data_IF_722188479980
#
_entry.id   IF_722188479980
#
_cell.length_a   1.000
_cell.length_b   1.000
_cell.length_c   1.000
_cell.angle_alpha   90.00
_cell.angle_beta   90.00
_cell.angle_gamma   90.00
#
_symmetry.space_group_name_H-M   'P 1'
#
loop_
_entity.id
_entity.type
_entity.pdbx_description
1 polymer ?
#
# COMPACT_ATOMS: atom_id res chain seq x y z
N UNK A 1 25.30 -7.79 -99.27
CA UNK A 1 25.62 -6.56 -99.17
C UNK A 1 23.79 -5.72 -98.05
N UNK A 2 23.92 -6.18 -96.99
CA UNK A 2 23.23 -5.37 -96.23
C UNK A 2 23.50 -5.84 -94.89
N UNK A 3 23.95 -4.56 -94.09
CA UNK A 3 24.35 -5.00 -92.83
C UNK A 3 23.37 -5.16 -91.35
N UNK A 4 23.08 -5.69 -91.20
CA UNK A 4 22.41 -5.73 -90.08
C UNK A 4 22.43 -5.57 -88.34
N UNK A 5 21.66 -4.36 -88.24
CA UNK A 5 22.80 -3.81 -86.66
C UNK A 5 21.57 -4.69 -85.56
N UNK A 6 22.18 -4.99 -84.53
CA UNK A 6 21.61 -5.86 -83.49
C UNK A 6 21.51 -4.79 -81.69
N UNK A 7 20.83 -4.08 -81.74
CA UNK A 7 20.24 -3.71 -80.32
C UNK A 7 20.02 -4.65 -79.23
N UNK A 8 21.37 -4.32 -78.50
CA UNK A 8 20.91 -5.19 -77.32
C UNK A 8 19.93 -4.11 -76.13
N UNK A 9 18.90 -4.32 -75.73
CA UNK A 9 18.61 -3.70 -74.62
C UNK A 9 18.80 -4.55 -73.50
N UNK A 10 19.61 -4.09 -72.22
CA UNK A 10 19.76 -4.38 -71.35
C UNK A 10 18.58 -4.04 -69.98
N UNK A 11 17.83 -4.66 -70.10
CA UNK A 11 16.68 -4.95 -68.57
C UNK A 11 17.68 -4.51 -67.16
N UNK A 12 17.69 -3.49 -66.69
CA UNK A 12 18.36 -3.21 -65.24
C UNK A 12 17.17 -3.71 -64.51
N UNK A 13 16.80 -4.65 -64.01
CA UNK A 13 16.15 -4.94 -63.12
C UNK A 13 16.48 -4.47 -61.48
N UNK A 14 16.06 -3.81 -60.89
CA UNK A 14 16.21 -2.75 -59.72
C UNK A 14 15.45 -3.69 -59.03
N UNK A 15 16.07 -4.71 -58.11
CA UNK A 15 15.42 -5.00 -56.74
C UNK A 15 15.10 -4.30 -55.57
N UNK A 16 13.87 -3.77 -55.30
CA UNK A 16 14.04 -3.20 -53.99
C UNK A 16 13.36 -4.22 -52.82
N UNK A 17 14.84 -4.02 -52.09
CA UNK A 17 14.53 -4.83 -50.85
C UNK A 17 13.86 -4.14 -49.85
N UNK A 18 12.61 -4.72 -49.75
CA UNK A 18 11.32 -3.85 -48.84
C UNK A 18 11.88 -4.39 -47.43
N UNK A 19 12.89 -3.52 -46.64
CA UNK A 19 13.35 -4.10 -45.45
C UNK A 19 11.99 -3.89 -44.41
N UNK A 20 11.52 -5.11 -44.28
CA UNK A 20 10.46 -5.24 -42.98
C UNK A 20 11.12 -4.69 -41.80
N UNK A 21 11.18 -3.55 -41.17
CA UNK A 21 11.86 -3.35 -39.84
C UNK A 21 10.89 -4.37 -38.77
N UNK A 22 11.24 -5.35 -38.51
CA UNK A 22 10.62 -5.61 -37.16
C UNK A 22 10.24 -4.86 -35.95
N UNK A 23 9.54 -3.88 -35.35
CA UNK A 23 9.04 -2.97 -34.87
C UNK A 23 8.81 -4.11 -33.08
N UNK A 24 9.93 -4.16 -32.91
CA UNK A 24 9.82 -4.90 -31.29
C UNK A 24 10.22 -3.37 -30.56
N UNK A 25 8.55 -3.49 -29.86
CA UNK A 25 7.92 -2.79 -28.73
C UNK A 25 9.08 -2.88 -27.79
N UNK A 26 9.45 -1.69 -27.40
CA UNK A 26 10.63 -1.63 -25.96
C UNK A 26 9.21 -1.71 -25.39
N UNK A 27 9.70 -3.09 -24.36
CA UNK A 27 8.69 -3.19 -22.92
C UNK A 27 9.69 -2.86 -22.00
N UNK A 28 9.55 -1.62 -22.07
CA UNK A 28 10.28 -0.06 -20.90
C UNK A 28 9.73 -1.82 -19.95
N UNK A 29 10.76 -2.25 -18.73
CA UNK A 29 10.34 -2.94 -17.57
C UNK A 29 10.79 -1.95 -16.57
N UNK A 30 9.72 -2.05 -15.49
CA UNK A 30 9.84 -0.69 -14.31
C UNK A 30 10.99 -1.23 -13.85
N UNK A 31 11.57 0.00 -13.06
CA UNK A 31 12.77 -0.36 -12.09
C UNK A 31 12.76 -0.64 -11.29
N UNK A 32 13.03 -2.69 -10.84
CA UNK A 32 12.74 -3.11 -9.03
C UNK A 32 12.77 -2.34 -8.33
N UNK A 33 12.09 -2.31 -7.32
CA UNK A 33 11.97 -1.58 -5.72
C UNK A 33 13.09 -2.07 -4.75
N UNK A 34 13.40 -1.48 -4.32
CA UNK A 34 14.77 -1.82 -3.15
C UNK A 34 13.57 -2.65 -2.01
N UNK A 35 14.37 -4.24 -1.83
CA UNK A 35 13.45 -4.82 -0.96
C UNK A 35 14.42 -5.41 -0.22
N UNK A 36 14.31 -5.53 1.33
CA UNK A 36 15.04 -5.48 2.22
C UNK A 36 14.86 -7.12 3.08
N UNK A 37 15.37 -7.85 2.72
CA UNK A 37 14.77 -9.65 3.50
C UNK A 37 14.96 -8.73 5.11
N UNK A 38 13.29 -8.93 5.78
CA UNK A 38 13.67 -8.66 7.49
C UNK A 38 13.34 -10.31 8.08
N UNK A 39 13.14 -11.02 7.66
CA UNK A 39 13.34 -12.53 8.14
C UNK A 39 13.03 -14.02 7.29
N UNK A 40 13.37 -15.15 7.57
CA UNK A 40 13.22 -15.63 6.52
C UNK A 40 12.27 -15.52 5.04
N UNK A 41 12.55 -15.36 4.16
CA UNK A 41 11.45 -15.84 2.71
C UNK A 41 10.81 -14.55 3.47
N UNK A 42 10.82 -13.51 3.94
CA UNK A 42 9.68 -12.16 4.29
C UNK A 42 11.08 -11.04 3.67
N UNK A 43 10.23 -10.18 2.69
CA UNK A 43 11.21 -9.06 2.42
C UNK A 43 10.04 -7.95 2.19
N UNK A 44 10.54 -7.03 2.30
CA UNK A 44 9.78 -5.67 2.72
C UNK A 44 10.82 -4.36 2.11
N UNK A 45 9.44 -3.71 1.28
CA UNK A 45 10.23 -2.07 0.56
C UNK A 45 9.24 -1.41 1.56
N UNK A 46 10.26 -0.62 1.86
CA UNK A 46 10.08 0.85 2.42
C UNK A 46 9.58 2.26 1.56
N UNK A 47 7.81 2.76 2.10
CA UNK A 47 7.95 3.44 1.23
C UNK A 47 8.21 4.75 1.77
N UNK A 48 8.40 5.91 0.87
CA UNK A 48 8.74 7.63 1.98
C UNK A 48 7.70 8.14 2.33
N UNK A 49 7.86 9.22 3.35
CA UNK A 49 7.46 9.93 4.09
C UNK A 49 7.10 11.41 2.96
N UNK A 50 5.73 11.39 2.48
CA UNK A 50 5.65 12.03 1.13
C UNK A 50 3.95 12.60 1.93
N UNK A 51 3.49 13.40 1.36
CA UNK A 51 2.17 13.81 1.57
C UNK A 51 1.76 13.84 -0.28
N UNK A 52 0.42 14.26 0.16
CA UNK A 52 -0.60 14.36 -1.58
C UNK A 52 -0.27 15.77 -2.17
N UNK A 53 0.69 15.72 -2.50
CA UNK A 53 1.38 17.29 -3.31
C UNK A 53 2.16 17.06 -4.29
N UNK A 54 2.79 17.84 -5.13
CA UNK A 54 3.67 18.17 -6.11
C UNK A 54 4.87 17.14 -6.44
N UNK A 55 5.59 16.48 -4.60
CA UNK A 55 6.46 15.60 -4.65
C UNK A 55 5.57 13.85 -4.89
N UNK A 56 4.34 14.30 -4.43
CA UNK A 56 4.03 12.33 -4.10
C UNK A 56 4.24 11.70 -5.67
N UNK A 57 4.87 10.41 -5.53
CA UNK A 57 5.31 9.30 -6.21
C UNK A 57 4.49 8.02 -5.98
N UNK A 58 3.47 7.92 -5.38
CA UNK A 58 2.34 6.97 -4.90
C UNK A 58 3.16 5.66 -4.32
N UNK A 59 4.22 5.92 -4.18
CA UNK A 59 5.49 4.63 -3.17
C UNK A 59 5.43 5.23 -1.72
N UNK A 60 4.55 5.19 -0.36
CA UNK A 60 4.45 6.23 0.62
C UNK A 60 4.61 5.06 1.56
N UNK A 61 3.67 4.19 1.47
CA UNK A 61 3.53 2.69 2.30
C UNK A 61 4.51 1.43 2.09
N UNK A 62 4.91 0.98 3.30
CA UNK A 62 5.32 -0.45 3.13
C UNK A 62 4.38 -1.40 2.74
N UNK A 63 5.27 -1.80 1.14
CA UNK A 63 4.80 -3.21 0.44
C UNK A 63 5.99 -4.42 0.61
N UNK A 64 5.13 -5.56 0.52
CA UNK A 64 6.41 -6.39 0.83
C UNK A 64 5.42 -8.04 0.91
N UNK A 65 6.26 -8.79 0.23
CA UNK A 65 5.94 -10.64 0.42
C UNK A 65 6.33 -11.21 0.79
N UNK A 66 5.64 -12.41 0.49
CA UNK A 66 6.29 -13.84 1.63
C UNK A 66 6.35 -14.72 0.70
N UNK A 67 7.32 -15.89 0.86
CA UNK A 67 7.75 -16.88 0.25
C UNK A 67 7.84 -17.90 0.84
N UNK A 68 6.34 -19.20 0.51
CA UNK A 68 6.78 -20.46 0.77
C UNK A 68 6.93 -21.70 -0.39
N UNK A 69 6.86 -22.73 -0.08
CA UNK A 69 7.43 -23.67 -1.20
C UNK A 69 6.20 -24.01 -2.31
N UNK A 70 5.30 -23.64 -2.35
CA UNK A 70 4.20 -23.40 -3.48
C UNK A 70 3.79 -22.13 -4.06
N UNK A 71 3.91 -21.50 -3.56
CA UNK A 71 3.95 -19.44 -3.93
C UNK A 71 4.65 -18.38 -2.54
N UNK A 72 3.92 -17.33 -3.28
CA UNK A 72 4.19 -16.35 -2.60
C UNK A 72 2.93 -15.48 -2.42
N UNK A 73 2.75 -14.77 -1.42
CA UNK A 73 1.95 -13.87 -0.62
C UNK A 73 2.22 -12.29 -1.01
N UNK A 74 1.71 -11.46 -1.71
CA UNK A 74 1.85 -10.31 -1.37
C UNK A 74 1.23 -9.19 -0.38
N UNK A 75 1.80 -8.25 0.26
CA UNK A 75 1.06 -7.64 1.16
C UNK A 75 0.83 -6.37 0.94
N UNK A 76 0.16 -5.57 0.62
CA UNK A 76 -0.10 -4.37 -0.13
C UNK A 76 0.77 -4.22 -1.01
N UNK A 77 0.58 -3.44 -2.05
CA UNK A 77 0.97 -3.33 -3.52
C UNK A 77 1.46 -1.95 -4.03
N UNK A 78 1.11 -0.61 -3.14
CA UNK A 78 1.75 0.50 -3.75
C UNK A 78 0.44 1.61 -4.48
N UNK A 79 0.47 2.59 -4.31
CA UNK A 79 -0.20 3.71 -4.76
C UNK A 79 -0.33 3.78 -5.85
N UNK A 80 -0.21 2.92 -7.26
CA UNK A 80 -0.63 2.85 -8.66
C UNK A 80 -0.13 1.57 -8.65
N UNK A 81 -0.62 1.29 -10.38
CA UNK A 81 0.02 0.51 -11.19
C UNK A 81 1.35 0.18 -11.52
N UNK A 82 1.85 1.23 -11.71
CA UNK A 82 3.60 1.53 -11.71
C UNK A 82 4.40 0.90 -10.30
N UNK A 83 3.75 1.58 -9.19
CA UNK A 83 4.55 0.92 -8.12
C UNK A 83 4.46 -0.69 -7.66
N UNK A 84 3.59 -1.20 -8.37
CA UNK A 84 2.59 -2.57 -8.38
C UNK A 84 3.46 -3.59 -9.62
N UNK A 85 3.88 -3.14 -10.58
CA UNK A 85 4.67 -3.43 -11.63
C UNK A 85 5.87 -3.59 -11.31
N UNK A 86 6.84 -2.38 -10.42
CA UNK A 86 7.88 -2.53 -9.73
C UNK A 86 7.84 -3.24 -8.78
N UNK A 87 7.30 -3.81 -7.46
CA UNK A 87 7.43 -5.23 -6.67
C UNK A 87 7.05 -6.02 -7.63
N UNK A 88 6.46 -6.01 -8.39
CA UNK A 88 6.57 -7.71 -9.30
C UNK A 88 7.84 -8.04 -9.66
N UNK A 89 8.38 -6.89 -10.34
CA UNK A 89 9.98 -6.86 -10.97
C UNK A 89 10.64 -7.37 -9.65
N UNK A 90 10.63 -6.81 -8.78
CA UNK A 90 11.75 -6.98 -7.69
C UNK A 90 11.13 -8.55 -6.97
N UNK A 91 10.20 -8.65 -6.95
CA UNK A 91 9.67 -10.68 -6.71
C UNK A 91 10.27 -11.26 -7.85
N UNK A 92 10.02 -10.77 -9.13
CA UNK A 92 10.70 -11.70 -10.14
C UNK A 92 12.29 -12.11 -10.00
N UNK A 93 13.13 -11.27 -9.95
CA UNK A 93 13.87 -10.87 -9.09
C UNK A 93 14.63 -11.62 -8.32
N UNK A 94 13.88 -12.28 -7.35
CA UNK A 94 14.38 -13.22 -6.13
C UNK A 94 13.36 -14.87 -6.56
N UNK A 95 12.41 -14.52 -6.66
CA UNK A 95 11.43 -15.53 -6.94
C UNK A 95 10.64 -15.97 -8.00
N UNK A 96 10.67 -17.42 -9.06
CA UNK A 96 9.95 -17.77 -9.95
C UNK A 96 8.54 -18.27 -9.81
N UNK A 97 8.17 -18.25 -8.57
CA UNK A 97 7.20 -19.07 -7.55
C UNK A 97 5.99 -18.48 -8.27
N UNK A 98 4.75 -19.22 -8.42
CA UNK A 98 3.68 -18.50 -8.29
C UNK A 98 3.12 -17.19 -7.47
N UNK A 99 2.35 -16.11 -7.53
CA UNK A 99 1.71 -15.41 -6.70
C UNK A 99 0.48 -15.87 -6.56
N UNK A 100 0.07 -16.01 -5.72
CA UNK A 100 -1.00 -17.12 -5.17
C UNK A 100 -2.16 -15.94 -4.27
N UNK A 101 -1.54 -15.36 -3.89
CA UNK A 101 -2.53 -14.43 -3.37
C UNK A 101 -1.76 -13.03 -3.22
N UNK A 102 -2.91 -11.69 -2.65
CA UNK A 102 -2.85 -10.55 -2.76
C UNK A 102 -3.09 -10.13 -1.56
N UNK A 103 -2.80 -9.67 -0.57
CA UNK A 103 -3.45 -9.54 0.92
C UNK A 103 -3.47 -7.89 0.79
N UNK A 104 -4.83 -7.52 1.05
CA UNK A 104 -4.85 -5.80 1.00
C UNK A 104 -5.28 -6.02 2.68
N UNK A 105 -4.35 -5.14 3.36
CA UNK A 105 -4.52 -4.47 4.52
C UNK A 105 -5.50 -3.71 5.01
N UNK A 106 -5.71 -2.53 3.59
CA UNK A 106 -7.10 -1.88 4.22
C UNK A 106 -7.01 -1.02 3.21
N UNK A 107 -8.16 -0.35 2.93
CA UNK A 107 -8.76 0.61 1.58
C UNK A 107 -8.59 1.57 1.15
N UNK A 108 -6.81 2.02 1.53
CA UNK A 108 -6.61 3.62 0.94
C UNK A 108 -5.96 3.00 0.09
N UNK A 109 -5.61 4.25 -0.80
CA UNK A 109 -4.75 4.20 -2.60
C UNK A 109 -3.82 3.78 -2.08
N UNK A 110 -2.92 4.09 -1.34
CA UNK A 110 -1.24 3.64 -1.32
C UNK A 110 -1.16 2.26 -0.90
N UNK A 111 -1.72 1.12 -1.02
CA UNK A 111 -1.77 0.16 -0.58
C UNK A 111 -2.93 -0.72 -1.37
N UNK A 112 -3.83 -0.46 -2.27
CA UNK A 112 -4.51 -1.28 -3.32
C UNK A 112 -4.23 -0.66 -4.83
N UNK A 113 -3.88 -0.15 -4.93
CA UNK A 113 -3.93 0.89 -6.86
C UNK A 113 -2.97 -0.15 -7.12
N UNK A 114 -1.76 -0.70 -6.83
CA UNK A 114 -0.93 -1.93 -7.55
C UNK A 114 -1.43 -2.56 -8.02
N UNK A 115 -2.29 -3.57 -7.45
CA UNK A 115 -2.99 -4.84 -7.04
C UNK A 115 -3.63 -4.97 -8.63
N UNK A 116 -3.60 -4.09 -10.08
CA UNK A 116 -3.78 -4.45 -11.10
C UNK A 116 -2.54 -5.21 -12.16
N UNK A 117 -1.66 -4.71 -11.31
CA UNK A 117 0.25 -5.42 -11.62
C UNK A 117 -0.03 -7.16 -11.23
N UNK A 118 -1.02 -7.26 -10.81
CA UNK A 118 -0.94 -8.84 -9.83
C UNK A 118 -2.31 -9.98 -10.58
N UNK A 119 -3.16 -9.12 -11.71
CA UNK A 119 -4.24 -9.97 -11.56
C UNK A 119 -3.53 -11.22 -12.60
N UNK A 120 -3.93 -12.15 -12.55
CA UNK A 120 -3.82 -13.48 -13.55
C UNK A 120 -5.06 -14.46 -13.05
N UNK A 121 -4.68 -15.58 -13.44
CA UNK A 121 -5.93 -16.72 -13.60
C UNK A 121 -5.30 -17.67 -12.25
N UNK A 122 -4.21 -17.22 -11.55
CA UNK A 122 -3.83 -18.32 -10.08
C UNK A 122 -3.69 -17.48 -8.96
N UNK A 123 -4.00 -15.68 -9.30
CA UNK A 123 -3.71 -14.82 -8.17
C UNK A 123 -5.14 -14.39 -7.50
N UNK A 124 -5.29 -14.65 -6.12
CA UNK A 124 -6.43 -14.83 -5.37
C UNK A 124 -6.65 -13.07 -4.09
N UNK A 125 -7.07 -12.27 -4.56
CA UNK A 125 -7.12 -11.06 -4.20
C UNK A 125 -7.75 -11.17 -2.58
N UNK A 126 -7.17 -10.92 -1.41
CA UNK A 126 -7.71 -11.26 0.10
C UNK A 126 -7.93 -9.61 0.59
N UNK A 127 -8.83 -10.01 1.60
CA UNK A 127 -9.33 -8.43 2.00
C UNK A 127 -10.32 -8.52 3.03
N UNK A 128 -10.77 -7.48 4.22
CA UNK A 128 -11.48 -7.76 5.16
C UNK A 128 -12.78 -7.55 4.23
N UNK A 129 -14.28 -8.45 4.66
CA UNK A 129 -15.40 -8.43 4.32
C UNK A 129 -16.11 -7.29 3.83
N UNK A 130 -15.80 -6.24 4.42
CA UNK A 130 -16.07 -4.27 4.13
C UNK A 130 -15.16 -4.09 2.73
N UNK A 131 -14.48 -4.44 2.27
CA UNK A 131 -13.14 -4.15 1.61
C UNK A 131 -14.17 -3.64 0.23
N UNK A 132 -14.52 -4.68 -0.43
CA UNK A 132 -14.87 -4.46 -1.65
C UNK A 132 -16.47 -3.16 -1.87
N UNK A 133 -16.92 -3.05 -1.02
CA UNK A 133 -17.85 -2.30 -0.46
C UNK A 133 -17.67 -0.47 -0.49
N UNK A 134 -15.92 -0.94 0.68
CA UNK A 134 -15.12 0.43 0.93
C UNK A 134 -14.77 0.94 -0.28
N UNK A 135 -13.79 0.21 -1.15
CA UNK A 135 -13.50 0.48 -2.66
C UNK A 135 -14.85 1.24 -3.61
N UNK A 136 -15.93 0.33 -2.90
CA UNK A 136 -17.42 1.17 -4.13
C UNK A 136 -17.45 2.52 -4.04
N UNK A 137 -17.34 2.65 -2.54
CA UNK A 137 -17.75 3.92 -1.95
C UNK A 137 -16.66 5.17 -2.64
N UNK A 138 -15.56 4.81 -2.32
CA UNK A 138 -14.59 5.09 -2.58
C UNK A 138 -13.93 5.63 -3.90
N UNK A 139 -14.23 4.70 -5.03
CA UNK A 139 -13.82 4.92 -6.20
C UNK A 139 -13.60 5.74 -7.14
N UNK A 140 -14.56 6.79 -7.43
CA UNK A 140 -14.65 7.85 -8.08
C UNK A 140 -13.55 8.63 -7.25
N UNK A 141 -13.67 9.26 -6.20
CA UNK A 141 -12.44 10.33 -5.16
C UNK A 141 -11.00 9.85 -5.00
N UNK A 142 -11.17 8.38 -5.05
CA UNK A 142 -9.63 8.19 -5.04
C UNK A 142 -9.24 7.97 -6.42
N UNK A 143 -9.71 7.37 -7.28
CA UNK A 143 -9.57 7.25 -8.66
C UNK A 143 -8.81 8.84 -9.17
N UNK A 144 -10.09 10.23 -9.00
CA UNK A 144 -9.50 11.47 -9.23
C UNK A 144 -8.57 12.41 -8.76
N UNK A 145 -8.35 11.65 -7.34
CA UNK A 145 -6.94 12.29 -6.17
C UNK A 145 -5.66 11.90 -6.96
N UNK A 146 -6.18 10.67 -6.93
CA UNK A 146 -4.35 9.86 -6.98
C UNK A 146 -4.18 10.08 -9.38
N UNK A 147 -5.06 10.30 -9.97
CA UNK A 147 -4.82 10.77 -11.09
C UNK A 147 -4.62 12.55 -10.96
N UNK A 148 -4.82 13.44 -10.22
CA UNK A 148 -4.16 14.58 -10.10
C UNK A 148 -3.08 14.77 -9.81
N UNK A 149 -2.65 14.15 -8.48
CA UNK A 149 -1.34 13.94 -8.03
C UNK A 149 -0.17 13.23 -8.73
N UNK A 150 -0.56 11.56 -9.19
CA UNK A 150 0.18 10.81 -10.17
C UNK A 150 0.59 10.89 -11.60
N UNK A 151 -0.23 11.67 -12.04
CA UNK A 151 -0.51 12.11 -13.47
C UNK A 151 -0.29 10.54 -14.49
N UNK A 152 0.65 10.95 -15.31
CA UNK A 152 1.26 9.75 -15.86
C UNK A 152 1.06 7.96 -15.48
N UNK A 153 1.88 8.29 -13.31
CA UNK A 153 2.17 7.40 -12.89
C UNK A 153 1.20 6.25 -12.70
N UNK A 154 0.10 7.19 -12.48
CA UNK A 154 -1.73 6.55 -12.33
C UNK A 154 -2.37 6.24 -13.69
N UNK A 155 -1.65 6.30 -14.84
CA UNK A 155 -2.09 6.05 -15.75
C UNK A 155 -2.55 4.19 -16.25
N UNK A 156 -3.81 3.85 -16.21
CA UNK A 156 -4.26 2.50 -16.74
C UNK A 156 -4.31 1.89 -14.88
N UNK A 157 -4.11 2.51 -13.98
CA UNK A 157 -4.60 1.64 -12.62
C UNK A 157 -6.02 1.63 -12.23
N UNK A 158 -6.26 0.62 -11.85
CA UNK A 158 -7.76 0.17 -11.60
C UNK A 158 -8.02 -0.54 -10.45
N UNK A 159 -8.60 -0.27 -9.71
CA UNK A 159 -9.09 -0.63 -8.10
C UNK A 159 -9.97 -2.48 -8.27
N UNK A 160 -8.74 -3.37 -8.41
CA UNK A 160 -9.06 -4.59 -8.11
C UNK A 160 -9.94 -5.10 -6.50
N UNK A 161 -10.84 -5.47 -6.64
CA UNK A 161 -11.69 -5.98 -5.48
C UNK A 161 -11.33 -7.32 -4.99
N UNK A 162 -11.12 -7.22 -3.38
CA UNK A 162 -11.02 -8.68 -3.23
C UNK A 162 -11.86 -10.13 -3.77
N UNK A 163 -11.26 -11.19 -3.59
CA UNK A 163 -12.33 -12.23 -4.09
C UNK A 163 -12.54 -13.09 -3.15
N UNK A 164 -11.20 -12.91 -1.93
CA UNK A 164 -11.77 -13.72 -0.72
C UNK A 164 -12.09 -12.65 0.37
N UNK A 165 -13.12 -12.82 1.27
CA UNK A 165 -13.13 -11.90 2.14
C UNK A 165 -12.94 -12.65 3.28
N UNK A 166 -12.26 -11.69 4.43
CA UNK A 166 -12.13 -12.11 5.81
C UNK A 166 -13.14 -11.68 6.68
N UNK A 167 -13.80 -12.41 7.79
CA UNK A 167 -14.80 -11.77 8.39
C UNK A 167 -14.29 -12.04 9.77
N UNK A 168 -14.07 -12.81 10.29
CA UNK A 168 -12.72 -12.71 11.54
C UNK A 168 -11.48 -13.04 11.08
N UNK A 169 -10.80 -14.17 10.99
CA UNK A 169 -10.08 -15.23 10.93
C UNK A 169 -10.03 -15.53 9.51
N UNK A 170 -8.69 -15.96 8.97
CA UNK A 170 -8.56 -16.95 7.80
C UNK A 170 -6.99 -17.69 7.94
N UNK A 171 -7.03 -18.61 7.68
CA UNK A 171 -5.51 -19.20 7.19
C UNK A 171 -5.63 -19.70 5.71
N UNK A 172 -4.38 -18.62 5.16
CA UNK A 172 -3.62 -19.25 4.27
C UNK A 172 -2.60 -20.27 4.21
N UNK A 173 -2.23 -21.39 3.50
CA UNK A 173 -1.05 -22.46 3.16
C UNK A 173 -0.01 -21.93 2.07
N UNK A 174 0.71 -21.48 2.19
CA UNK A 174 2.33 -21.03 1.23
C UNK A 174 2.87 -22.04 1.01
N UNK A 175 2.74 -23.68 1.15
CA UNK A 175 3.37 -24.81 1.25
C UNK A 175 4.52 -24.80 2.56
N UNK A 176 3.99 -25.39 3.59
CA UNK A 176 4.82 -25.45 4.99
C UNK A 176 5.11 -24.08 5.54
N UNK A 177 4.09 -23.14 5.19
CA UNK A 177 4.11 -22.03 5.47
C UNK A 177 2.35 -21.30 5.51
N UNK A 178 2.21 -20.98 6.80
CA UNK A 178 0.47 -20.45 7.28
C UNK A 178 0.93 -19.00 7.67
N UNK A 179 -0.23 -18.31 7.29
CA UNK A 179 -0.53 -17.10 7.28
C UNK A 179 -2.10 -17.00 7.99
N UNK A 180 -1.69 -16.65 9.22
CA UNK A 180 -3.05 -15.83 9.25
C UNK A 180 -3.61 -14.55 9.50
N UNK A 181 -4.74 -14.61 8.85
CA UNK A 181 -5.11 -13.09 8.48
C UNK A 181 -6.17 -13.03 9.34
N UNK A 182 -6.42 -11.99 10.19
CA UNK A 182 -7.68 -11.39 11.29
C UNK A 182 -7.94 -9.88 10.81
N UNK A 183 -9.27 -10.36 10.75
CA UNK A 183 -10.13 -8.86 10.68
C UNK A 183 -10.30 -7.82 11.87
N UNK A 184 -10.16 -6.71 11.88
CA UNK A 184 -10.41 -5.98 13.09
C UNK A 184 -11.53 -5.04 12.96
N UNK A 185 -12.33 -4.83 14.13
CA UNK A 185 -13.16 -3.74 14.52
C UNK A 185 -12.66 -2.48 13.69
N UNK A 186 -13.62 -1.51 13.34
CA UNK A 186 -13.70 -0.09 12.77
C UNK A 186 -12.33 0.59 13.88
N UNK A 187 -11.12 0.88 13.30
CA UNK A 187 -10.29 1.56 13.69
C UNK A 187 -8.94 2.54 12.91
N UNK A 188 -8.37 2.31 12.61
CA UNK A 188 -7.50 3.22 11.57
C UNK A 188 -9.23 3.64 10.12
N UNK A 189 -9.26 2.37 9.62
CA UNK A 189 -10.55 2.25 8.59
C UNK A 189 -11.45 1.23 9.07
N UNK A 190 -12.34 1.25 8.25
CA UNK A 190 -13.49 -0.20 8.58
C UNK A 190 -13.09 -1.30 8.20
N UNK A 191 -11.86 -1.04 7.31
CA UNK A 191 -11.69 -2.43 6.33
C UNK A 191 -10.24 -2.86 7.21
N UNK A 192 -9.92 -2.71 8.64
CA UNK A 192 -7.78 -2.99 8.55
C UNK A 192 -8.16 -4.88 8.82
N UNK A 193 -7.12 -5.20 8.27
CA UNK A 193 -6.83 -6.41 8.49
C UNK A 193 -5.45 -6.51 8.86
N UNK A 194 -4.73 -7.49 9.88
CA UNK A 194 -3.54 -7.87 10.05
C UNK A 194 -3.38 -9.28 9.66
N UNK A 195 -2.27 -9.97 9.04
CA UNK A 195 -1.52 -10.62 9.08
C UNK A 195 -0.20 -11.20 9.66
N UNK A 196 -0.15 -12.64 10.05
CA UNK A 196 0.36 -13.05 10.99
C UNK A 196 0.90 -14.47 10.07
N UNK A 197 2.61 -14.20 10.29
CA UNK A 197 3.38 -15.92 9.93
C UNK A 197 4.22 -16.54 10.95
N UNK A 198 3.64 -17.59 10.74
CA UNK A 198 3.46 -18.16 11.88
C UNK A 198 4.97 -18.43 12.28
N UNK A 199 5.83 -18.96 10.92
CA UNK A 199 6.65 -19.48 10.66
C UNK A 199 8.00 -18.53 11.42
N UNK A 200 7.80 -17.25 11.15
CA UNK A 200 8.70 -16.16 11.90
C UNK A 200 8.42 -15.63 12.94
N UNK A 201 7.50 -15.50 13.64
CA UNK A 201 6.18 -14.82 14.14
C UNK A 201 6.54 -13.00 13.92
N UNK A 202 6.14 -13.26 13.03
CA UNK A 202 6.23 -11.21 11.94
C UNK A 202 4.83 -11.53 11.72
N UNK A 203 4.49 -10.14 12.48
CA UNK A 203 3.16 -9.60 12.42
C UNK A 203 2.80 -8.05 11.46
N UNK A 204 2.30 -8.55 10.34
CA UNK A 204 2.02 -7.09 9.43
C UNK A 204 0.68 -6.11 10.09
N UNK A 205 0.62 -4.83 10.27
CA UNK A 205 -0.10 -4.29 10.90
C UNK A 205 -1.35 -3.47 10.02
N UNK A 206 -0.24 -3.15 8.72
CA UNK A 206 -0.76 -2.50 7.97
C UNK A 206 -0.84 -1.25 8.91
N UNK A 207 -1.88 -0.02 8.34
CA UNK A 207 -2.06 1.21 9.07
C UNK A 207 -2.42 1.73 10.58
N UNK A 208 -2.74 0.39 11.38
CA UNK A 208 -2.43 -0.13 12.69
C UNK A 208 -1.78 0.21 13.18
N UNK A 209 -0.46 0.26 12.51
CA UNK A 209 0.76 1.04 13.31
C UNK A 209 1.35 1.88 11.96
N UNK A 210 1.64 2.95 12.50
CA UNK A 210 2.42 3.95 11.82
C UNK A 210 3.76 3.93 12.62
N UNK A 211 5.28 4.02 12.27
CA UNK A 211 6.16 4.40 12.46
C UNK A 211 6.97 5.42 12.32
N UNK A 212 7.16 6.63 12.52
CA UNK A 212 7.51 8.07 12.36
C UNK A 212 7.11 8.93 11.72
N UNK A 213 6.12 8.68 10.39
CA UNK A 213 5.09 9.28 10.36
C UNK A 213 3.86 9.45 11.38
N UNK A 214 3.05 10.76 11.08
CA UNK A 214 1.93 10.47 12.11
C UNK A 214 0.81 9.78 11.63
N UNK A 215 0.11 9.58 12.54
CA UNK A 215 -0.87 8.15 11.99
C UNK A 215 -2.01 9.13 11.63
N UNK A 216 -2.65 8.69 10.75
CA UNK A 216 -3.96 9.15 10.24
C UNK A 216 -4.98 8.54 10.29
N UNK A 217 -6.43 9.05 11.08
CA UNK A 217 -7.13 8.68 11.22
C UNK A 217 -8.67 8.74 9.80
N UNK A 218 -8.67 7.85 9.56
CA UNK A 218 -10.07 7.79 8.56
C UNK A 218 -11.28 6.82 9.13
N UNK A 219 -10.43 6.08 10.43
CA UNK A 219 -12.24 5.02 10.78
C UNK A 219 -12.59 5.83 12.34
N UNK A 220 -12.23 5.09 13.11
CA UNK A 220 -12.73 5.60 14.85
C UNK A 220 -11.55 5.46 15.45
N UNK A 221 -10.89 6.75 16.18
CA UNK A 221 -9.98 6.96 17.23
C UNK A 221 -10.13 5.94 18.26
N UNK A 222 -11.67 5.82 19.03
CA UNK A 222 -11.28 5.28 19.89
C UNK A 222 -11.37 3.80 19.98
N UNK A 223 -11.74 3.42 18.70
CA UNK A 223 -12.05 1.30 18.48
C UNK A 223 -10.15 1.24 18.12
N UNK A 224 -9.51 2.31 17.21
CA UNK A 224 -7.82 1.82 17.32
C UNK A 224 -7.24 2.43 18.45
N UNK A 225 -7.68 2.73 19.58
CA UNK A 225 -6.87 2.45 21.17
C UNK A 225 -6.84 1.48 21.19
N UNK A 226 -8.40 0.72 20.89
CA UNK A 226 -8.70 -0.67 21.50
C UNK A 226 -8.04 -1.46 20.94
N UNK A 227 -7.82 -1.81 19.69
CA UNK A 227 -7.31 -2.50 18.57
C UNK A 227 -5.85 -2.75 19.52
N UNK A 228 -5.34 -1.16 19.57
CA UNK A 228 -3.59 -0.85 19.59
C UNK A 228 -3.32 -1.87 21.01
N UNK A 229 -4.19 -2.00 21.55
CA UNK A 229 -4.28 -2.62 23.13
C UNK A 229 -4.36 -4.13 22.87
N UNK A 230 -5.04 -4.72 22.11
CA UNK A 230 -5.23 -5.89 21.70
C UNK A 230 -3.74 -6.14 20.97
N UNK A 231 -3.46 -5.66 20.44
CA UNK A 231 -2.33 -6.06 19.41
C UNK A 231 -1.27 -6.05 20.30
N UNK A 232 -1.29 -5.48 21.32
CA UNK A 232 0.44 -5.42 22.19
C UNK A 232 0.53 -6.31 22.94
N UNK A 233 -0.77 -7.31 23.01
CA UNK A 233 -0.96 -8.56 23.22
C UNK A 233 0.13 -9.87 22.36
N UNK A 234 0.03 -9.37 21.31
CA UNK A 234 0.42 -10.44 20.12
C UNK A 234 1.68 -11.04 20.70
N UNK A 235 2.15 -12.14 20.22
CA UNK A 235 3.43 -13.31 20.37
C UNK A 235 4.23 -12.59 19.27
N UNK A 236 4.20 -11.40 18.35
CA UNK A 236 4.86 -11.23 17.38
C UNK A 236 6.19 -11.03 17.90
N UNK A 237 7.46 -11.27 17.49
CA UNK A 237 8.51 -10.76 17.58
C UNK A 237 9.35 -10.29 16.78
N UNK A 238 8.86 -9.98 15.54
CA UNK A 238 8.55 -8.77 15.10
C UNK A 238 7.17 -8.03 14.15
N UNK A 239 7.51 -6.87 14.03
CA UNK A 239 6.37 -6.31 13.38
C UNK A 239 6.98 -5.36 11.69
N UNK A 240 5.98 -5.36 10.83
CA UNK A 240 5.64 -4.68 9.64
C UNK A 240 5.01 -3.68 9.80
N UNK A 241 4.65 -2.64 9.76
CA UNK A 241 3.70 -1.30 9.54
C UNK A 241 3.80 -0.47 8.78
N UNK A 242 2.68 -0.32 8.29
CA UNK A 242 2.25 0.19 7.15
C UNK A 242 2.90 1.44 6.59
N UNK A 243 3.40 2.28 7.60
CA UNK A 243 4.30 3.16 7.06
C UNK A 243 5.65 3.34 8.39
N UNK A 244 7.04 3.66 7.47
CA UNK A 244 8.13 4.04 8.58
C UNK A 244 8.65 2.92 8.90
N UNK A 245 9.41 2.82 9.40
CA UNK A 245 10.23 1.58 9.94
C UNK A 245 10.94 1.44 11.55
N UNK A 246 10.73 0.98 12.35
CA UNK A 246 11.65 0.66 13.21
C UNK A 246 13.44 1.21 13.61
N UNK A 247 13.71 2.15 14.36
CA UNK A 247 15.13 2.21 14.72
C UNK A 247 15.96 0.83 15.31
N UNK A 248 17.30 0.61 15.33
CA UNK A 248 17.64 -0.50 15.83
C UNK A 248 17.38 -0.25 17.53
N UNK A 249 17.23 0.76 17.93
CA UNK A 249 16.83 0.74 19.47
C UNK A 249 15.42 0.91 19.89
N UNK A 250 14.43 0.56 19.37
CA UNK A 250 13.26 0.60 19.23
C UNK A 250 12.71 -0.70 19.18
N UNK A 251 11.76 -0.90 19.84
CA UNK A 251 10.96 -2.24 20.27
C UNK A 251 9.52 -1.60 18.69
N UNK A 252 9.04 -2.62 18.52
CA UNK A 252 7.50 -2.07 18.05
C UNK A 252 6.76 -2.21 19.22
N UNK A 253 6.50 -2.45 20.49
CA UNK A 253 5.58 -2.58 21.37
C UNK A 253 6.04 -0.41 21.69
N UNK A 254 7.01 -0.25 22.08
CA UNK A 254 7.32 0.97 22.07
C UNK A 254 6.75 2.34 20.95
N UNK A 255 7.09 1.52 19.50
CA UNK A 255 6.61 2.26 18.83
C UNK A 255 4.89 2.53 18.58
N UNK A 256 4.15 1.27 19.20
CA UNK A 256 2.56 1.20 18.94
C UNK A 256 2.52 2.36 20.80
N UNK A 257 3.22 1.85 22.13
CA UNK A 257 2.73 2.72 22.87
C UNK A 257 3.21 4.26 22.68
N UNK A 258 4.01 4.72 21.74
CA UNK A 258 4.09 6.03 21.38
C UNK A 258 2.74 6.62 20.55
N UNK A 259 2.27 5.51 19.30
CA UNK A 259 1.48 5.90 18.68
C UNK A 259 -0.46 5.87 19.91
N UNK A 260 -0.64 4.64 20.51
CA UNK A 260 -1.79 4.54 21.41
C UNK A 260 -1.27 6.16 22.57
N UNK A 261 0.06 6.67 22.59
CA UNK A 261 0.01 8.18 23.25
C UNK A 261 -0.63 9.08 22.88
N UNK A 262 -0.24 9.43 21.23
CA UNK A 262 -1.06 10.29 20.02
C UNK A 262 -2.28 10.26 20.20
N UNK A 263 -2.45 8.96 19.92
CA UNK A 263 -4.34 8.64 19.63
C UNK A 263 -5.13 9.73 21.10
N UNK A 264 -4.30 9.12 22.33
CA UNK A 264 -5.19 9.23 23.36
C UNK A 264 -5.16 10.51 23.83
N UNK A 265 -3.99 11.24 23.60
CA UNK A 265 -3.92 12.89 23.50
C UNK A 265 -5.11 13.40 22.71
N UNK A 266 -5.11 13.22 21.55
CA UNK A 266 -5.40 13.64 20.52
C UNK A 266 -7.04 13.61 21.21
N UNK A 267 -7.68 12.59 21.38
CA UNK A 267 -9.07 12.24 22.25
C UNK A 267 -9.43 12.97 23.09
N UNK A 268 -8.47 13.12 23.64
CA UNK A 268 -8.23 14.05 25.16
C UNK A 268 -8.88 15.27 25.01
N UNK A 269 -7.45 15.80 23.80
CA UNK A 269 -7.41 17.23 23.91
C UNK A 269 -8.90 18.02 23.00
N UNK A 270 -9.16 17.19 22.19
CA UNK A 270 -10.55 17.21 21.31
C UNK A 270 -11.86 17.17 21.69
N UNK A 271 -11.82 16.75 22.51
CA UNK A 271 -12.75 16.51 23.64
C UNK A 271 -13.50 17.83 25.10
N UNK A 272 -11.83 17.84 25.42
CA UNK A 272 -11.46 19.37 25.79
C UNK A 272 -11.84 20.33 25.58
N UNK A 273 -11.73 20.43 24.04
CA UNK A 273 -11.99 21.67 22.81
C UNK A 273 -13.55 22.33 22.75
N UNK A 274 -13.92 20.84 22.50
CA UNK A 274 -15.81 20.77 22.61
C UNK A 274 -16.17 21.18 23.95
N UNK A 275 -15.73 20.50 25.27
CA UNK A 275 -16.40 21.25 26.22
C UNK A 275 -16.54 22.41 27.01
N UNK A 276 -14.95 23.02 26.44
CA UNK A 276 -14.89 24.24 26.52
C UNK A 276 -15.31 25.68 25.07
N UNK A 277 -16.18 24.75 24.54
CA UNK A 277 -17.16 25.88 23.12
C UNK A 277 -15.72 26.27 22.18
N UNK A 278 -14.48 25.62 22.10
CA UNK A 278 -13.49 25.95 21.06
C UNK A 278 -14.17 24.98 20.33
N UNK A 279 -14.03 26.18 18.83
CA UNK A 279 -14.10 25.88 17.22
C UNK A 279 -13.32 24.43 16.62
N UNK A 280 -13.93 23.99 15.72
CA UNK A 280 -13.31 22.55 14.81
C UNK A 280 -11.66 23.39 14.82
N UNK A 281 -11.84 24.59 13.65
CA UNK A 281 -10.47 25.22 13.37
C UNK A 281 -9.50 25.80 14.36
N UNK A 282 -10.09 26.42 15.52
CA UNK A 282 -9.08 26.37 16.79
C UNK A 282 -8.31 25.58 17.49
N UNK A 283 -9.26 24.00 17.13
CA UNK A 283 -8.48 22.90 18.14
C UNK A 283 -7.54 22.03 16.86
N UNK A 284 -7.72 22.09 15.80
CA UNK A 284 -6.67 21.51 14.59
C UNK A 284 -5.96 22.59 14.86
N UNK A 285 -5.67 23.82 15.24
CA UNK A 285 -4.42 24.65 15.65
C UNK A 285 -3.36 24.55 17.20
N UNK A 286 -4.04 23.38 18.09
CA UNK A 286 -3.85 23.49 18.77
C UNK A 286 -4.05 22.18 19.92
N UNK A 287 -4.39 20.93 19.24
CA UNK A 287 -4.77 19.19 19.91
C UNK A 287 -3.57 18.58 19.71
N UNK A 288 -3.29 18.03 20.45
CA UNK A 288 -2.25 17.30 20.57
C UNK A 288 -0.51 17.78 20.11
N UNK A 289 -0.49 19.50 20.21
CA UNK A 289 0.48 19.98 19.53
C UNK A 289 1.97 19.32 20.46
N UNK A 290 1.78 19.28 21.81
CA UNK A 290 2.84 18.60 22.74
C UNK A 290 3.41 17.32 22.02
N UNK A 291 2.88 16.64 20.54
CA UNK A 291 2.69 15.12 20.59
C UNK A 291 3.86 15.65 19.06
N UNK A 292 4.21 16.74 18.43
CA UNK A 292 4.65 17.01 16.95
C UNK A 292 6.38 17.27 17.31
N UNK A 293 6.82 16.83 18.43
CA UNK A 293 8.19 16.43 17.75
C UNK A 293 8.30 15.32 17.57
N UNK A 294 7.76 14.38 17.51
CA UNK A 294 8.14 12.71 17.67
C UNK A 294 7.41 12.24 15.91
N UNK A 295 7.08 13.24 15.68
CA UNK A 295 6.40 12.41 14.40
C UNK A 295 6.58 13.62 13.19
N UNK A 296 6.84 12.88 11.95
CA UNK A 296 6.91 13.46 10.30
C UNK A 296 5.40 14.02 10.17
N UNK A 297 5.38 14.89 8.89
CA UNK A 297 3.85 15.65 8.57
C UNK A 297 2.97 16.12 9.33
N UNK A 298 3.38 16.56 10.48
CA UNK A 298 2.71 16.32 11.79
C UNK A 298 1.66 17.62 11.76
N UNK A 299 2.30 18.85 11.01
CA UNK A 299 1.27 19.49 10.64
C UNK A 299 -0.07 19.52 10.30
N UNK A 300 0.28 18.94 8.82
CA UNK A 300 -0.98 18.69 7.70
C UNK A 300 -1.80 17.19 7.99
N UNK A 301 -1.15 16.60 8.96
CA UNK A 301 -1.66 14.61 9.26
C UNK A 301 -2.28 15.30 10.58
N UNK A 302 -2.34 15.85 11.30
CA UNK A 302 -2.76 16.12 12.82
C UNK A 302 -4.27 17.11 12.65
N UNK A 303 -3.74 18.04 11.81
CA UNK A 303 -5.35 18.97 11.35
C UNK A 303 -6.24 18.33 10.87
N UNK A 304 -5.76 17.17 9.94
CA UNK A 304 -6.92 16.30 9.56
C UNK A 304 -7.16 15.07 9.95
N UNK A 305 -6.79 14.89 11.08
CA UNK A 305 -7.31 14.03 12.16
C UNK A 305 -8.04 14.77 12.65
N UNK A 306 -8.03 16.17 13.55
CA UNK A 306 -9.12 17.13 13.99
C UNK A 306 -9.94 17.29 13.47
N UNK A 307 -9.98 17.53 12.23
CA UNK A 307 -11.27 17.81 11.04
C UNK A 307 -11.87 16.84 11.08
N UNK A 308 -10.98 14.74 11.34
CA UNK A 308 -12.21 13.71 10.98
C UNK A 308 -12.65 13.72 12.16
N UNK A 309 -12.73 13.70 13.45
CA UNK A 309 -13.02 13.02 14.75
C UNK A 309 -13.73 14.31 15.30
N UNK A 310 -13.53 15.36 15.59
CA UNK A 310 -14.54 16.40 15.96
C UNK A 310 -15.67 16.55 15.75
N UNK A 311 -16.54 16.07 14.09
CA UNK A 311 -17.65 16.06 14.45
C UNK A 311 -18.18 14.93 15.12
N UNK A 312 -17.64 13.68 14.97
CA UNK A 312 -18.21 12.55 16.05
C UNK A 312 -18.02 12.92 17.77
N UNK A 313 -16.91 13.24 17.87
CA UNK A 313 -16.91 13.99 18.75
C UNK A 313 -18.21 14.84 19.81
N UNK A 314 -18.31 15.69 19.25
CA UNK A 314 -19.29 16.94 19.20
C UNK A 314 -20.71 16.24 19.55
N UNK A 315 -21.03 14.75 18.85
CA UNK A 315 -22.34 14.36 19.21
C UNK A 315 -22.20 13.34 20.18
N UNK A 316 -21.36 12.95 20.78
CA UNK A 316 -20.83 12.06 22.28
C UNK A 316 -21.70 12.65 23.64
#
# INVERSE_FOLDING_TARGET
MFIACQIYRQLCGMLLLASVGLFIPNVVYASPLAMQQVADGIYVHRGAHEDLDEGYHGDICNISFVIGENGIAVIDTGGSIKVGQQLLESIRAISSLPILYVINTHVHPDHIFGNDAFVSAKTQFVGHERLAEAMDKRQDSYMRINQQWLKQDFAGSRMVKPSIAVKNKLQIDLGKRVLTLTAHPTAHTNTDLTVFDEKTASLWTGDLLFIERTPSIDGDIKGWIKVNEALLQSPAKQVISGHGQLSAQQTWQQAMQLQQQYLTTLLQEVRASISKGITMEKAMNSAAISQKGAWQLFDIINRRNVNNIYPALEWE
#
